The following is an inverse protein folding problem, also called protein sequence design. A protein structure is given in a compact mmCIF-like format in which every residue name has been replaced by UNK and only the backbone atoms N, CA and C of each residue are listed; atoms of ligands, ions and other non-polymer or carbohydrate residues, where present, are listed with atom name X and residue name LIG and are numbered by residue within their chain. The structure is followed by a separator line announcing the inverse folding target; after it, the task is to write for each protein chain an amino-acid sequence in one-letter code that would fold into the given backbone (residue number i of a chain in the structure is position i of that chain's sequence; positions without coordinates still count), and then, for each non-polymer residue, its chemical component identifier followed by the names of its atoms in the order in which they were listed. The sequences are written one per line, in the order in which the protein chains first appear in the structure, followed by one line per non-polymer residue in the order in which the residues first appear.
data_IF_766146279365
#
_entry.id   IF_766146279365
#
_cell.length_a   1.000
_cell.length_b   1.000
_cell.length_c   1.000
_cell.angle_alpha   90.00
_cell.angle_beta   90.00
_cell.angle_gamma   90.00
#
_symmetry.space_group_name_H-M   'P 1'
#
loop_
_entity.id
_entity.type
_entity.pdbx_description
1 polymer ?
#
# COMPACT_ATOMS: atom_id res chain seq x y z
N UNK A 1 -4.99 -46.81 11.83
CA UNK A 1 -4.47 -45.74 10.68
C UNK A 1 -5.39 -45.67 9.32
N UNK A 2 -5.49 -46.74 9.10
CA UNK A 2 -6.60 -46.48 7.39
C UNK A 2 -8.02 -46.07 7.99
N UNK A 3 -8.75 -45.89 9.37
CA UNK A 3 -9.49 -45.32 9.50
C UNK A 3 -9.47 -43.41 9.73
N UNK A 4 -8.35 -43.18 10.27
CA UNK A 4 -7.71 -41.66 10.35
C UNK A 4 -7.80 -41.10 8.68
N UNK A 5 -7.07 -41.57 7.91
CA UNK A 5 -6.44 -41.35 6.75
C UNK A 5 -8.24 -41.54 6.03
N UNK A 6 -9.30 -42.14 6.11
CA UNK A 6 -10.46 -42.24 5.38
C UNK A 6 -11.31 -40.65 5.91
N UNK A 7 -11.26 -40.55 6.86
CA UNK A 7 -11.70 -39.93 7.92
C UNK A 7 -10.88 -38.11 7.23
N UNK A 8 -9.49 -38.50 6.84
CA UNK A 8 -8.78 -36.84 6.78
C UNK A 8 -9.39 -36.85 5.35
N UNK A 9 -9.42 -37.88 3.90
CA UNK A 9 -10.03 -37.96 3.03
C UNK A 9 -11.44 -37.43 2.79
N UNK A 10 -12.33 -37.94 3.89
CA UNK A 10 -13.58 -37.26 3.70
C UNK A 10 -13.50 -35.85 4.17
N UNK A 11 -12.96 -35.28 5.15
CA UNK A 11 -12.77 -33.84 5.16
C UNK A 11 -11.72 -33.35 4.14
N UNK A 12 -11.46 -33.39 3.66
CA UNK A 12 -10.90 -32.56 2.59
C UNK A 12 -11.70 -32.61 1.26
N UNK A 13 -12.52 -33.91 0.91
CA UNK A 13 -13.65 -33.56 0.15
C UNK A 13 -15.02 -32.87 0.58
N UNK A 14 -15.16 -32.45 2.15
CA UNK A 14 -16.03 -31.45 2.13
C UNK A 14 -15.44 -30.18 2.34
N UNK A 15 -14.72 -30.03 2.90
CA UNK A 15 -13.87 -28.25 2.26
C UNK A 15 -13.90 -27.99 1.00
N UNK A 16 -13.74 -28.93 -0.06
CA UNK A 16 -13.60 -28.47 -1.51
C UNK A 16 -15.23 -28.09 -2.02
N UNK A 17 -15.96 -28.66 -1.40
CA UNK A 17 -17.54 -28.32 -1.83
C UNK A 17 -18.23 -27.14 -1.25
N UNK A 18 -17.29 -26.39 -0.43
CA UNK A 18 -18.03 -25.44 0.10
C UNK A 18 -17.59 -24.07 -0.08
N UNK A 19 -16.70 -24.21 -1.22
CA UNK A 19 -16.31 -23.03 -2.19
C UNK A 19 -16.61 -22.73 -3.08
N UNK A 20 -18.03 -23.39 -3.31
CA UNK A 20 -18.52 -22.42 -4.68
C UNK A 20 -19.89 -21.50 -4.18
N UNK A 21 -19.68 -21.13 -2.92
CA UNK A 21 -20.57 -19.60 -2.79
C UNK A 21 -20.34 -18.92 -4.25
N UNK A 22 -21.65 -19.00 -5.92
CA UNK A 22 -21.67 -18.08 -6.09
C UNK A 22 -21.89 -17.14 -5.73
N UNK A 23 -20.91 -15.69 -6.10
CA UNK A 23 -21.82 -14.54 -5.40
C UNK A 23 -22.65 -14.18 -5.93
N UNK A 24 -23.40 -13.91 -5.98
CA UNK A 24 -24.56 -13.66 -6.65
C UNK A 24 -24.39 -11.89 -7.24
N UNK A 25 -23.72 -11.78 -7.89
CA UNK A 25 -23.79 -10.74 -9.03
C UNK A 25 -25.29 -10.26 -9.32
N UNK A 26 -26.12 -11.23 -9.34
CA UNK A 26 -27.31 -10.75 -10.05
C UNK A 26 -28.56 -9.68 -8.97
N UNK A 27 -28.02 -9.39 -7.63
CA UNK A 27 -28.49 -8.49 -6.90
C UNK A 27 -27.89 -7.12 -7.30
N UNK A 28 -26.58 -6.99 -7.62
CA UNK A 28 -25.73 -5.85 -8.14
C UNK A 28 -26.27 -5.54 -9.50
N UNK A 29 -27.15 -5.66 -9.75
CA UNK A 29 -27.49 -5.07 -11.39
C UNK A 29 -29.19 -5.03 -11.12
N UNK A 30 -29.44 -3.36 -11.29
CA UNK A 30 -30.54 -2.93 -11.61
C UNK A 30 -31.64 -3.75 -12.73
N UNK A 31 -32.69 -4.70 -12.46
CA UNK A 31 -33.67 -5.42 -13.21
C UNK A 31 -34.46 -4.97 -13.78
N UNK A 32 -34.06 -3.97 -14.47
CA UNK A 32 -34.41 -2.89 -15.40
C UNK A 32 -34.42 -3.48 -16.49
N UNK A 33 -35.16 -3.71 -18.04
CA UNK A 33 -35.69 -4.12 -19.03
C UNK A 33 -34.06 -4.29 -20.06
N UNK A 34 -32.62 -4.15 -19.79
CA UNK A 34 -31.27 -4.36 -21.08
C UNK A 34 -31.85 -5.12 -21.12
N UNK A 35 -30.90 -5.02 -22.74
CA UNK A 35 -30.81 -6.33 -23.54
C UNK A 35 -29.77 -7.12 -23.12
N UNK A 36 -29.74 -8.21 -23.61
CA UNK A 36 -28.59 -9.42 -23.14
C UNK A 36 -27.16 -8.68 -23.15
N UNK A 37 -26.67 -7.80 -24.43
CA UNK A 37 -25.86 -7.26 -24.64
C UNK A 37 -25.16 -5.79 -23.79
N UNK A 38 -25.93 -5.23 -22.69
CA UNK A 38 -26.27 -4.52 -22.33
C UNK A 38 -25.55 -4.62 -21.04
N UNK A 39 -26.02 -5.90 -20.93
CA UNK A 39 -25.69 -7.05 -19.02
C UNK A 39 -24.28 -7.68 -18.93
N UNK A 40 -23.96 -7.61 -20.57
CA UNK A 40 -22.83 -7.95 -20.48
C UNK A 40 -21.65 -6.76 -20.49
N UNK A 41 -22.25 -5.81 -21.13
CA UNK A 41 -21.34 -4.44 -21.08
C UNK A 41 -20.85 -4.15 -19.74
N UNK A 42 -21.99 -3.91 -18.89
CA UNK A 42 -22.59 -3.88 -17.64
C UNK A 42 -21.07 -4.80 -16.96
N UNK A 43 -21.28 -6.13 -16.59
CA UNK A 43 -20.21 -6.90 -16.09
C UNK A 43 -19.18 -6.27 -16.19
N UNK A 44 -18.70 -6.46 -17.38
CA UNK A 44 -17.58 -6.33 -17.79
C UNK A 44 -16.72 -5.21 -17.68
N UNK A 45 -17.72 -3.66 -17.44
CA UNK A 45 -17.51 -2.70 -16.55
C UNK A 45 -16.92 -3.03 -15.07
N UNK A 46 -17.88 -3.55 -14.54
CA UNK A 46 -17.88 -3.90 -13.20
C UNK A 46 -16.31 -4.55 -12.62
N UNK A 47 -16.60 -5.53 -13.53
CA UNK A 47 -14.89 -6.47 -13.17
C UNK A 47 -13.75 -5.70 -13.52
N UNK A 48 -13.63 -4.85 -14.90
CA UNK A 48 -13.10 -4.06 -14.99
C UNK A 48 -12.76 -3.23 -13.54
N UNK A 49 -13.60 -2.12 -13.50
CA UNK A 49 -13.33 -1.49 -12.14
C UNK A 49 -12.62 -2.42 -10.50
N UNK A 50 -13.23 -3.59 -10.67
CA UNK A 50 -12.83 -3.86 -10.03
C UNK A 50 -11.51 -4.94 -9.86
N UNK A 51 -10.99 -5.24 -10.90
CA UNK A 51 -9.72 -5.62 -11.25
C UNK A 51 -8.66 -4.27 -10.73
N UNK A 52 -8.96 -3.02 -11.23
CA UNK A 52 -8.37 -1.44 -10.82
C UNK A 52 -8.47 -1.00 -9.98
N UNK A 53 -9.31 -1.28 -9.04
CA UNK A 53 -9.86 -0.67 -7.82
C UNK A 53 -8.44 -0.81 -6.62
N UNK A 54 -7.85 -2.35 -6.30
CA UNK A 54 -6.63 -2.35 -5.65
C UNK A 54 -5.37 -1.81 -5.70
N UNK A 55 -5.12 -1.37 -7.33
CA UNK A 55 -4.32 -0.18 -7.78
C UNK A 55 -4.36 1.21 -7.31
N UNK A 56 -5.72 1.67 -7.40
CA UNK A 56 -6.02 2.65 -6.93
C UNK A 56 -5.98 3.41 -5.74
N UNK A 57 -6.53 2.39 -4.77
CA UNK A 57 -6.50 1.93 -3.67
C UNK A 57 -4.68 2.61 -3.15
N UNK A 58 -3.88 1.61 -3.42
CA UNK A 58 -2.12 2.00 -3.29
C UNK A 58 -1.85 2.93 -3.81
N UNK A 59 -2.35 3.93 -4.86
CA UNK A 59 -2.36 4.88 -5.28
C UNK A 59 -2.78 6.21 -4.76
N UNK A 60 -3.27 5.65 -3.94
CA UNK A 60 -4.42 7.33 -3.19
C UNK A 60 -3.92 6.94 -1.52
N UNK A 61 -3.27 5.96 -1.11
CA UNK A 61 -2.83 6.20 0.42
C UNK A 61 -1.20 6.34 1.11
N UNK A 62 -1.13 5.94 2.06
CA UNK A 62 0.32 6.04 2.47
C UNK A 62 1.37 4.77 2.47
N UNK A 63 0.11 3.71 1.54
CA UNK A 63 1.01 2.52 1.01
C UNK A 63 2.35 2.63 0.48
N UNK A 64 2.52 3.20 -0.85
CA UNK A 64 3.38 3.29 -1.25
C UNK A 64 4.78 3.88 -0.62
N UNK A 65 4.98 4.81 0.61
CA UNK A 65 5.58 5.38 1.18
C UNK A 65 6.11 3.98 2.57
N UNK A 66 5.67 3.30 2.78
CA UNK A 66 5.57 2.02 3.93
C UNK A 66 6.48 0.95 3.76
N UNK A 67 5.83 0.70 2.41
CA UNK A 67 6.23 -0.71 1.03
C UNK A 67 7.63 0.00 0.99
N UNK A 68 7.79 1.12 0.33
CA UNK A 68 9.21 1.45 -0.04
C UNK A 68 10.15 1.34 1.25
N UNK A 69 10.08 2.60 2.59
CA UNK A 69 10.40 2.20 3.50
C UNK A 69 11.54 0.52 4.11
N UNK A 70 10.15 -0.37 4.45
CA UNK A 70 10.19 -0.85 4.76
C UNK A 70 11.06 -2.49 3.43
N UNK A 71 10.68 -1.79 2.52
CA UNK A 71 12.02 -2.56 1.20
C UNK A 71 13.50 -1.91 1.69
N UNK A 72 14.03 -0.89 1.71
CA UNK A 72 15.15 -0.11 2.09
C UNK A 72 15.47 -1.01 3.27
N UNK A 73 14.53 -0.97 4.55
CA UNK A 73 15.22 -1.72 5.86
C UNK A 73 15.75 -3.31 5.46
N UNK A 74 15.18 -4.30 4.61
CA UNK A 74 15.21 -5.14 4.49
C UNK A 74 16.61 -5.38 3.35
N UNK A 75 16.62 -4.28 2.46
CA UNK A 75 17.92 -4.16 1.41
C UNK A 75 19.73 -3.61 2.59
N UNK A 76 19.32 -2.88 3.56
CA UNK A 76 19.58 -2.58 4.26
C UNK A 76 20.87 -3.05 5.16
N UNK A 77 19.58 -4.14 6.30
CA UNK A 77 19.96 -5.15 7.04
C UNK A 77 20.63 -6.36 5.96
N UNK A 78 21.05 -6.07 4.92
CA UNK A 78 21.93 -7.30 4.10
C UNK A 78 20.80 -8.36 3.73
N UNK A 79 19.38 -8.36 3.52
CA UNK A 79 18.64 -9.52 3.71
C UNK A 79 17.92 -9.96 2.68
N UNK A 80 18.55 -10.86 1.81
CA UNK A 80 18.00 -11.01 0.71
C UNK A 80 16.61 -11.90 0.61
N UNK A 81 16.01 -12.64 0.80
CA UNK A 81 14.65 -13.33 1.07
C UNK A 81 14.00 -13.06 2.38
N UNK A 82 14.76 -12.27 3.38
CA UNK A 82 13.46 -12.44 4.75
C UNK A 82 14.02 -10.92 5.03
N UNK A 83 12.40 -10.66 6.00
CA UNK A 83 11.62 -10.99 5.74
C UNK A 83 10.76 -11.27 4.38
N UNK A 84 9.82 -12.35 3.84
CA UNK A 84 9.26 -12.02 2.73
C UNK A 84 8.48 -11.16 2.31
N UNK A 85 8.45 -11.10 0.92
CA UNK A 85 7.47 -9.86 0.10
C UNK A 85 6.40 -9.61 0.91
N UNK A 86 5.57 -11.39 0.74
CA UNK A 86 4.45 -10.70 1.87
C UNK A 86 4.60 -10.14 2.94
N UNK A 87 5.02 -10.62 3.70
CA UNK A 87 5.13 -9.88 5.45
C UNK A 87 5.11 -8.36 5.29
N UNK A 88 6.27 -7.94 4.49
CA UNK A 88 6.29 -6.57 4.54
C UNK A 88 5.40 -5.80 3.65
N UNK A 89 4.44 -6.54 2.38
CA UNK A 89 3.10 -6.00 2.14
C UNK A 89 2.02 -6.00 2.95
N UNK A 90 1.95 -7.20 3.68
CA UNK A 90 1.04 -7.12 4.51
C UNK A 90 0.77 -6.27 6.17
N UNK A 91 2.31 -6.11 6.33
CA UNK A 91 2.67 -5.18 7.39
C UNK A 91 2.41 -3.48 6.61
N UNK A 92 3.18 -3.31 5.70
CA UNK A 92 2.67 -2.29 5.09
C UNK A 92 1.28 -1.90 5.04
N UNK A 93 0.86 -2.76 4.67
CA UNK A 93 -0.86 -2.73 4.42
C UNK A 93 -1.82 -2.35 5.82
N UNK A 94 -1.64 -3.23 6.77
CA UNK A 94 -1.73 -3.22 7.85
C UNK A 94 -1.40 -1.79 9.00
N UNK A 95 -0.24 -1.36 8.26
CA UNK A 95 -0.01 0.24 9.03
C UNK A 95 -0.91 1.71 8.04
N UNK A 96 -1.43 1.35 6.85
CA UNK A 96 -2.12 1.87 5.94
C UNK A 96 -3.47 1.71 6.69
N UNK A 97 -3.95 1.03 6.74
CA UNK A 97 -4.91 0.96 7.44
C UNK A 97 -5.60 1.51 8.82
N UNK A 98 -4.58 1.53 9.96
CA UNK A 98 -4.48 1.94 10.82
C UNK A 98 -4.25 3.45 10.52
N UNK A 99 -3.48 4.32 9.80
CA UNK A 99 -3.19 5.57 9.22
C UNK A 99 -4.71 6.49 8.90
N UNK A 100 -5.09 5.36 7.87
CA UNK A 100 -6.03 6.33 7.27
C UNK A 100 -7.53 5.70 8.24
N UNK A 101 -7.42 5.30 9.05
CA UNK A 101 -8.88 4.71 9.59
C UNK A 101 -10.15 5.87 9.41
N UNK A 102 -9.34 7.25 10.14
CA UNK A 102 -10.37 8.01 9.61
C UNK A 102 -10.72 9.15 8.44
N UNK A 103 -9.77 8.29 7.54
CA UNK A 103 -10.66 8.79 6.18
C UNK A 103 -11.50 7.54 5.18
N UNK A 104 -10.88 6.50 5.55
CA UNK A 104 -11.73 5.24 5.65
C UNK A 104 -13.20 5.17 6.33
N UNK A 105 -13.55 5.74 7.71
CA UNK A 105 -14.42 5.90 8.63
C UNK A 105 -15.14 7.13 7.73
N UNK A 106 -14.67 8.57 7.40
CA UNK A 106 -15.13 9.37 6.64
C UNK A 106 -15.94 8.90 5.66
N UNK A 107 -15.71 8.19 4.30
CA UNK A 107 -15.44 7.63 3.13
C UNK A 107 -17.28 6.87 3.46
N UNK A 108 -16.92 6.11 4.31
CA UNK A 108 -17.62 5.04 4.62
C UNK A 108 -19.12 5.93 5.49
N UNK A 109 -19.14 6.88 6.71
CA UNK A 109 -19.96 7.60 6.74
C UNK A 109 -20.81 8.56 5.84
N UNK A 110 -19.84 9.25 4.91
CA UNK A 110 -20.57 10.21 4.64
C UNK A 110 -20.91 10.11 2.85
N UNK A 111 -20.02 8.76 2.67
CA UNK A 111 -20.47 8.31 0.84
C UNK A 111 -21.20 6.79 0.90
N UNK A 112 -20.88 6.27 1.58
CA UNK A 112 -21.03 4.34 1.47
C UNK A 112 -22.48 4.02 2.03
N UNK A 113 -22.38 4.32 3.42
CA UNK A 113 -23.85 4.29 4.27
C UNK A 113 -25.03 5.03 3.64
N UNK A 114 -24.57 6.13 3.18
CA UNK A 114 -26.30 6.78 2.82
C UNK A 114 -26.48 6.22 1.31
N UNK A 115 -25.38 6.20 0.69
CA UNK A 115 -25.61 5.29 -0.61
C UNK A 115 -26.79 3.61 -0.36
N UNK A 116 -26.16 3.04 0.67
CA UNK A 116 -26.93 2.15 0.69
C UNK A 116 -28.60 2.16 1.50
N UNK A 117 -28.36 3.35 2.06
CA UNK A 117 -29.58 3.55 2.88
C UNK A 117 -30.72 3.93 1.27
N UNK A 118 -30.31 4.54 0.57
CA UNK A 118 -30.47 5.14 -0.90
C UNK A 118 -31.40 6.71 -0.09
N UNK A 119 -30.39 7.85 0.67
CA UNK A 119 -30.39 8.57 0.64
C UNK A 119 -29.92 9.77 -0.14
N UNK A 120 -28.94 9.28 -0.65
CA UNK A 120 -28.16 9.90 -1.53
C UNK A 120 -27.85 9.54 -3.22
N UNK A 121 -27.91 10.10 -4.05
CA UNK A 121 -27.80 9.87 -5.83
C UNK A 121 -26.05 8.97 -6.05
N UNK A 122 -26.04 8.21 -6.67
CA UNK A 122 -24.42 7.44 -6.91
C UNK A 122 -23.60 8.69 -7.35
N UNK A 123 -23.98 9.92 -8.19
CA UNK A 123 -23.01 11.09 -8.21
C UNK A 123 -22.80 11.82 -6.80
N UNK A 124 -23.58 11.30 -6.00
CA UNK A 124 -23.07 12.47 -4.56
C UNK A 124 -22.27 11.78 -3.63
N UNK A 125 -22.50 10.07 -3.73
CA UNK A 125 -21.47 9.52 -3.33
C UNK A 125 -20.26 9.16 -3.72
N UNK A 126 -20.68 9.18 -4.78
CA UNK A 126 -19.07 9.29 -5.40
C UNK A 126 -17.81 10.86 -5.10
N UNK A 127 -18.92 12.09 -4.95
CA UNK A 127 -18.14 12.90 -4.52
C UNK A 127 -17.75 12.50 -2.96
N UNK A 128 -18.82 12.20 -2.04
CA UNK A 128 -19.13 11.91 -0.55
C UNK A 128 -17.55 10.87 -0.12
N UNK A 129 -17.53 9.82 -1.83
CA UNK A 129 -16.35 9.23 -1.12
C UNK A 129 -14.99 9.35 -1.04
N UNK A 130 -14.72 10.20 -2.44
CA UNK A 130 -13.43 10.61 -3.10
C UNK A 130 -12.90 11.73 -2.48
N UNK A 131 -13.29 12.54 -1.58
CA UNK A 131 -13.49 14.25 -1.04
C UNK A 131 -12.55 13.33 0.18
N UNK A 132 -12.70 12.81 0.94
CA UNK A 132 -11.90 12.37 2.18
C UNK A 132 -10.07 12.24 1.56
N UNK A 133 -10.23 11.27 0.80
CA UNK A 133 -8.54 10.98 -0.04
C UNK A 133 -8.48 12.10 -0.69
N UNK A 134 -8.91 12.78 -0.96
CA UNK A 134 -9.03 14.34 -1.72
C UNK A 134 -7.96 14.88 -0.42
N UNK A 135 -8.69 15.27 0.81
CA UNK A 135 -8.17 15.84 1.86
C UNK A 135 -6.74 15.44 2.65
N UNK A 136 -6.85 13.70 2.36
CA UNK A 136 -6.16 13.22 2.65
C UNK A 136 -4.41 13.59 1.89
N UNK A 137 -4.60 12.94 0.92
CA UNK A 137 -3.37 13.63 0.02
C UNK A 137 -3.11 14.90 -0.43
N UNK A 138 -4.07 15.79 -0.30
CA UNK A 138 -3.48 17.30 -0.29
C UNK A 138 -2.52 17.52 0.66
N UNK A 139 -3.18 16.88 2.27
CA UNK A 139 -2.25 17.02 3.65
C UNK A 139 -0.76 16.65 3.30
N UNK A 140 -0.64 15.46 2.45
CA UNK A 140 0.60 15.24 2.03
C UNK A 140 1.55 15.36 0.99
N UNK A 141 0.74 15.86 -0.07
CA UNK A 141 1.34 16.07 -1.34
C UNK A 141 2.29 17.62 -1.15
N UNK A 142 3.82 17.50 -2.06
CA UNK A 142 4.47 19.08 -1.99
C UNK A 142 3.44 19.79 -2.98
N UNK A 143 3.83 20.89 -2.66
CA UNK A 143 3.45 22.04 -3.56
C UNK A 143 3.90 21.92 -4.90
N UNK A 144 5.40 21.73 -4.85
CA UNK A 144 5.85 21.78 -6.52
C UNK A 144 5.92 20.74 -7.37
N UNK A 145 5.30 19.35 -6.78
CA UNK A 145 5.49 17.94 -7.58
C UNK A 145 3.56 18.51 -8.01
N UNK A 146 2.58 18.76 -7.55
CA UNK A 146 1.47 19.46 -8.36
C UNK A 146 1.99 20.71 -9.48
N UNK A 147 2.37 21.60 -9.01
CA UNK A 147 3.05 22.31 -10.17
C UNK A 147 3.31 21.59 -11.42
N UNK A 148 4.80 20.88 -10.55
CA UNK A 148 4.77 19.90 -12.01
C UNK A 148 3.96 19.33 -13.12
N UNK A 149 2.94 19.05 -12.54
CA UNK A 149 1.56 18.60 -13.07
C UNK A 149 0.64 19.37 -13.94
N UNK A 150 0.82 20.41 -13.22
CA UNK A 150 -0.05 21.26 -13.81
C UNK A 150 0.44 22.04 -15.38
N UNK A 151 1.98 21.93 -15.13
CA UNK A 151 2.63 22.67 -15.80
C UNK A 151 2.76 22.12 -17.22
N UNK A 152 2.96 20.84 -17.13
CA UNK A 152 2.78 19.82 -18.23
C UNK A 152 1.37 19.32 -18.69
N UNK A 153 0.25 19.65 -17.81
CA UNK A 153 -1.22 20.35 -18.30
C UNK A 153 -0.82 21.05 -19.49
N UNK A 154 -0.22 21.95 -19.44
CA UNK A 154 -0.58 22.90 -20.68
C UNK A 154 -1.61 23.68 -20.37
N UNK A 155 -2.05 23.83 -19.10
CA UNK A 155 -3.07 25.19 -18.45
C UNK A 155 -4.53 24.36 -18.90
N UNK A 156 -4.18 23.14 -19.54
CA UNK A 156 -5.90 22.50 -19.41
C UNK A 156 -6.72 21.96 -18.24
N UNK A 157 -6.04 22.27 -17.01
CA UNK A 157 -6.32 21.81 -15.54
C UNK A 157 -5.88 22.82 -14.73
N UNK A 158 -6.00 24.37 -14.96
CA UNK A 158 -5.18 25.00 -14.34
C UNK A 158 -6.15 25.35 -13.01
N UNK A 159 -5.55 25.25 -12.13
CA UNK A 159 -5.66 25.09 -10.58
C UNK A 159 -6.17 26.69 -10.00
N UNK A 160 -7.08 27.35 -9.55
CA UNK A 160 -7.17 28.74 -9.80
C UNK A 160 -7.32 28.56 -7.41
N UNK A 161 -7.67 27.04 -7.35
CA UNK A 161 -8.09 27.24 -5.57
C UNK A 161 -7.41 25.83 -5.41
N UNK A 162 -6.45 25.34 -4.45
CA UNK A 162 -5.65 24.22 -4.47
C UNK A 162 -6.76 23.28 -3.36
N UNK A 163 -8.33 23.70 -3.07
CA UNK A 163 -8.57 22.55 -2.24
C UNK A 163 -9.65 21.89 -3.75
N UNK A 164 -9.67 23.03 -4.90
CA UNK A 164 -10.00 21.90 -6.26
C UNK A 164 -8.96 21.38 -6.88
N UNK A 165 -7.90 21.08 -7.00
CA UNK A 165 -6.92 20.42 -7.39
C UNK A 165 -7.63 18.91 -8.29
N UNK A 166 -7.52 18.91 -9.43
CA UNK A 166 -8.59 17.96 -10.06
C UNK A 166 -7.36 16.72 -9.61
N UNK A 167 -8.28 15.70 -9.74
CA UNK A 167 -7.63 14.00 -9.29
C UNK A 167 -7.00 13.73 -10.20
N UNK A 168 -7.00 14.05 -11.76
CA UNK A 168 -5.96 13.89 -12.71
C UNK A 168 -4.67 14.02 -12.62
N UNK A 169 -4.54 15.70 -11.60
CA UNK A 169 -2.97 16.02 -11.24
C UNK A 169 -2.91 15.44 -10.06
N UNK A 170 -3.97 15.61 -9.02
CA UNK A 170 -3.47 15.32 -7.87
C UNK A 170 -2.48 14.30 -7.39
N UNK A 171 -3.81 12.91 -7.98
CA UNK A 171 -3.33 11.55 -7.63
C UNK A 171 -1.32 11.27 -7.93
N UNK A 172 -1.04 11.71 -9.38
CA UNK A 172 0.70 11.15 -9.86
C UNK A 172 1.39 12.57 -8.80
N UNK A 173 0.50 13.48 -8.71
CA UNK A 173 1.75 14.34 -7.57
C UNK A 173 2.18 13.57 -6.13
N UNK A 174 0.90 12.96 -6.04
CA UNK A 174 0.76 12.96 -4.46
C UNK A 174 1.50 11.35 -4.25
N UNK A 175 1.66 10.63 -5.35
CA UNK A 175 2.32 9.47 -5.94
C UNK A 175 4.05 9.44 -5.54
N UNK A 176 4.42 10.84 -6.32
CA UNK A 176 5.58 11.22 -6.78
C UNK A 176 6.10 11.55 -5.34
N UNK A 177 5.22 12.47 -4.76
CA UNK A 177 5.68 13.10 -3.44
C UNK A 177 5.61 11.49 -2.09
N UNK A 178 4.78 10.59 -2.14
CA UNK A 178 5.10 9.42 -1.46
C UNK A 178 6.32 8.70 -1.81
N UNK A 179 6.23 8.72 -2.32
CA UNK A 179 7.64 7.83 -3.67
C UNK A 179 8.97 8.44 -3.01
N UNK A 180 8.94 9.76 -2.85
CA UNK A 180 10.04 10.49 -2.65
C UNK A 180 10.52 10.49 -0.68
N UNK A 181 9.13 10.28 0.28
CA UNK A 181 9.10 10.46 1.25
C UNK A 181 9.98 8.99 1.45
N UNK A 182 9.13 7.95 1.02
CA UNK A 182 9.27 6.71 1.18
C UNK A 182 11.06 6.26 1.30
N UNK A 183 12.25 6.88 0.11
CA UNK A 183 13.04 7.32 -0.11
C UNK A 183 14.08 7.64 0.96
N UNK A 184 13.54 8.92 1.43
CA UNK A 184 13.60 9.64 2.42
C UNK A 184 14.38 8.92 3.50
N UNK A 185 13.19 8.23 3.82
CA UNK A 185 12.66 7.72 4.99
C UNK A 185 13.52 6.44 5.04
N UNK A 186 13.88 5.83 3.93
CA UNK A 186 14.35 4.57 3.96
C UNK A 186 15.92 4.38 3.99
N UNK A 187 16.41 5.92 3.14
CA UNK A 187 17.66 6.24 3.08
C UNK A 187 18.19 5.88 4.43
N UNK A 188 17.64 7.00 5.35
CA UNK A 188 17.90 7.22 6.93
C UNK A 188 18.08 5.85 7.60
N UNK A 189 17.09 4.91 7.32
CA UNK A 189 17.30 3.62 7.77
C UNK A 189 18.16 2.57 7.36
N UNK A 190 18.76 3.27 6.41
CA UNK A 190 20.01 2.22 5.93
C UNK A 190 21.14 2.74 6.17
N UNK A 191 21.01 4.29 6.90
CA UNK A 191 22.28 4.80 7.02
C UNK A 191 23.45 4.34 7.85
N UNK A 192 22.43 3.76 9.24
CA UNK A 192 23.31 2.87 10.34
C UNK A 192 24.25 1.57 9.96
N UNK A 193 23.55 0.70 8.85
CA UNK A 193 23.93 -0.32 8.32
C UNK A 193 24.96 -0.12 7.42
N UNK A 194 24.88 1.00 7.06
CA UNK A 194 26.43 1.19 5.60
C UNK A 194 27.08 2.05 6.30
N UNK A 195 27.26 2.01 7.92
CA UNK A 195 28.43 2.63 8.86
C UNK A 195 28.65 1.44 9.18
N UNK A 196 28.16 0.57 10.19
CA UNK A 196 28.46 -0.71 10.35
C UNK A 196 29.33 -1.88 9.16
N UNK A 197 29.01 -1.71 7.74
CA UNK A 197 29.74 -2.54 6.74
C UNK A 197 30.87 -1.91 6.58
N UNK A 198 31.22 -0.52 6.81
CA UNK A 198 31.79 0.37 6.70
C UNK A 198 33.28 -0.47 7.40
N UNK A 199 32.48 -0.27 8.74
CA UNK A 199 33.58 -0.74 9.89
C UNK A 199 34.39 -1.81 10.12
N UNK A 200 33.24 -2.84 9.34
CA UNK A 200 33.38 -4.22 9.32
C UNK A 200 34.37 -4.73 8.36
N UNK A 201 34.51 -3.72 6.89
CA UNK A 201 35.11 -3.95 5.98
C UNK A 201 36.19 -3.70 6.46
N UNK A 202 36.44 -2.15 6.93
CA UNK A 202 37.64 -1.91 7.19
C UNK A 202 38.52 -3.00 8.25
N UNK A 203 37.85 -3.23 9.38
CA UNK A 203 38.30 -4.19 10.35
C UNK A 203 39.05 -5.62 9.53
N UNK A 204 38.16 -6.45 8.50
CA UNK A 204 38.80 -6.89 8.11
C UNK A 204 39.89 -6.76 7.17
N UNK A 205 39.46 -5.79 5.98
CA UNK A 205 41.32 -5.78 5.50
C UNK A 205 42.44 -5.52 6.64
N UNK A 206 42.06 -4.95 7.32
CA UNK A 206 43.44 -4.53 8.14
C UNK A 206 43.87 -6.09 9.41
N UNK A 207 42.77 -6.73 9.28
CA UNK A 207 43.43 -8.19 9.51
C UNK A 207 43.90 -8.52 9.00
N UNK A 208 43.95 -8.42 7.58
CA UNK A 208 44.38 -8.95 6.21
C UNK A 208 43.50 -10.18 5.74
N UNK A 209 42.44 -10.42 6.10
CA UNK A 209 40.80 -11.23 5.76
C UNK A 209 40.73 -10.89 4.10
N UNK A 210 41.67 -10.85 3.72
CA UNK A 210 41.05 -10.21 1.64
C UNK A 210 39.95 -11.50 1.16
N UNK A 211 40.18 -12.54 1.59
CA UNK A 211 39.42 -13.63 0.73
C UNK A 211 38.01 -13.61 1.13
N UNK A 212 37.83 -13.07 2.71
CA UNK A 212 36.29 -13.51 3.29
C UNK A 212 35.11 -11.93 2.81
N UNK A 213 34.14 -12.48 1.81
CA UNK A 213 33.73 -10.69 1.87
C UNK A 213 32.82 -10.44 3.35
N UNK A 214 33.44 -9.26 3.44
CA UNK A 214 33.11 -8.51 4.86
C UNK A 214 31.67 -8.50 5.11
N UNK A 215 30.60 -8.87 4.22
CA UNK A 215 29.28 -8.71 4.28
C UNK A 215 29.00 -9.84 5.16
N UNK A 216 29.67 -11.19 5.18
CA UNK A 216 29.23 -12.13 5.78
C UNK A 216 29.46 -12.02 7.31
N UNK A 217 30.15 -11.19 7.69
CA UNK A 217 30.77 -10.63 9.17
C UNK A 217 29.75 -9.72 10.09
N UNK A 218 29.60 -8.92 8.59
CA UNK A 218 28.28 -7.44 8.86
C UNK A 218 27.00 -7.93 9.25
N UNK A 219 26.40 -8.82 8.74
CA UNK A 219 25.21 -9.93 8.19
C UNK A 219 24.58 -9.85 9.90
N UNK A 220 25.28 -10.63 10.98
CA UNK A 220 25.18 -10.83 12.51
C UNK A 220 25.25 -9.76 13.08
N UNK A 221 26.36 -8.75 12.94
CA UNK A 221 25.94 -7.56 13.53
C UNK A 221 24.98 -6.16 13.22
N UNK A 222 24.85 -6.35 11.82
CA UNK A 222 23.25 -5.55 11.90
C UNK A 222 22.07 -6.01 12.77
N UNK A 223 21.68 -7.47 12.42
CA UNK A 223 20.80 -8.15 12.94
C UNK A 223 20.85 -7.87 14.70
N UNK A 224 21.65 -8.01 15.14
CA UNK A 224 22.11 -7.82 16.03
C UNK A 224 22.02 -6.47 16.96
N UNK A 225 22.82 -5.75 15.97
CA UNK A 225 22.20 -3.97 16.45
C UNK A 225 20.99 -3.64 16.35
N UNK A 226 20.19 -4.16 15.28
CA UNK A 226 19.30 -3.93 14.93
C UNK A 226 17.49 -4.29 16.39
N UNK A 227 18.05 -5.88 16.61
CA UNK A 227 17.24 -6.07 17.82
C UNK A 227 17.77 -5.49 19.06
N UNK A 228 18.44 -4.97 19.30
CA UNK A 228 19.22 -4.28 20.58
C UNK A 228 18.98 -2.74 20.50
N UNK A 229 18.65 -2.55 19.17
CA UNK A 229 17.78 -0.94 19.57
C UNK A 229 16.15 -0.77 19.26
N UNK A 230 15.65 -1.94 19.80
CA UNK A 230 13.95 -2.49 19.40
C UNK A 230 13.44 -1.34 17.91
N UNK A 231 14.44 -2.20 16.77
CA UNK A 231 14.64 -1.83 15.46
C UNK A 231 12.89 -1.58 14.99
N UNK A 232 12.21 -2.89 15.41
CA UNK A 232 11.20 -2.35 15.19
C UNK A 232 10.07 -1.54 15.45
N UNK A 233 9.90 -1.43 16.70
CA UNK A 233 9.25 -0.22 17.37
C UNK A 233 9.72 1.28 16.77
N UNK A 234 11.12 1.21 16.63
CA UNK A 234 11.25 2.66 16.30
C UNK A 234 11.16 2.78 14.87
N UNK A 235 10.96 2.35 13.99
CA UNK A 235 10.49 2.05 13.02
C UNK A 235 9.10 1.92 12.36
N UNK A 236 8.50 1.82 13.05
CA UNK A 236 6.84 1.42 12.76
C UNK A 236 6.62 2.65 13.32
N UNK A 237 6.85 3.03 14.06
CA UNK A 237 6.34 4.36 14.97
C UNK A 237 7.31 5.70 14.07
N UNK A 238 8.15 5.39 13.92
CA UNK A 238 8.59 6.30 13.18
C UNK A 238 7.72 6.36 11.64
N UNK A 239 7.43 5.67 10.72
CA UNK A 239 6.19 5.63 9.98
C UNK A 239 5.14 5.56 9.74
N UNK A 240 4.70 5.37 10.66
CA UNK A 240 3.16 6.43 11.26
C UNK A 240 3.42 7.16 11.49
N UNK A 241 4.30 8.16 12.36
CA UNK A 241 4.08 9.64 12.52
C UNK A 241 4.67 10.32 11.60
N UNK A 242 5.17 9.62 10.75
CA UNK A 242 5.59 10.55 9.09
C UNK A 242 4.61 10.78 8.38
N UNK A 243 3.12 10.15 8.65
CA UNK A 243 2.13 10.43 8.12
C UNK A 243 0.54 11.04 8.69
N UNK A 244 0.78 11.33 9.95
CA UNK A 244 -0.07 11.52 10.84
C UNK A 244 0.03 13.14 11.15
#
# INVERSE_FOLDING_TARGET
MRRLVLAALALALTVGAAAAQTIDLGGLIPSGGATATARIIQMAAVLTVLSVAPGLLIMVTSFTRFTVALSFLRTGLGLQSAPANLVLISLSLFMTFFVMAPTFDKAWRDGLQPLMDNTITQEQAFGAITEPFREFMLSQVREKDIALFEDLSRGSFAVADRSKVDLRILIPAFMISELRRGFEIGFLIVLPFLVIDMIVAALTMSMGMMMLPPSVISLPVKILFFVLVDGWNLLVGSLVRSVS
#
